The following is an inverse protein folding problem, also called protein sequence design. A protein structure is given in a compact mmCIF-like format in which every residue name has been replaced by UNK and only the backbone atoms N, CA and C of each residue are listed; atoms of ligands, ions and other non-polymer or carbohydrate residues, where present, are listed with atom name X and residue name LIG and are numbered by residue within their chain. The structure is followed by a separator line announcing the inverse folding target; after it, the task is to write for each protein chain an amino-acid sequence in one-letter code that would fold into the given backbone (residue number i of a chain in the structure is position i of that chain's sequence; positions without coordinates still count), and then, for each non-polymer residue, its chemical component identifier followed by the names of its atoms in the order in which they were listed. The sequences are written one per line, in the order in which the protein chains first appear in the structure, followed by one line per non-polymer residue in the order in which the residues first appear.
data_IF_358494258287
#
_entry.id   IF_358494258287
#
_cell.length_a   1.000
_cell.length_b   1.000
_cell.length_c   1.000
_cell.angle_alpha   90.00
_cell.angle_beta   90.00
_cell.angle_gamma   90.00
#
_symmetry.space_group_name_H-M   'P 1'
#
loop_
_entity.id
_entity.type
_entity.pdbx_description
1 polymer ?
#
# COMPACT_ATOMS: atom_id res chain seq x y z
N UNK A 1 1.99 -14.42 -12.66
CA UNK A 1 1.20 -13.49 -11.91
C UNK A 1 1.76 -12.42 -11.98
N UNK A 2 1.63 -10.99 -11.82
CA UNK A 2 1.90 -9.83 -12.21
C UNK A 2 1.66 -9.49 -11.10
N UNK A 3 2.90 -9.51 -10.15
CA UNK A 3 2.43 -8.73 -8.75
C UNK A 3 2.26 -7.13 -8.32
N UNK A 4 1.54 -6.21 -8.51
CA UNK A 4 1.52 -5.17 -8.74
C UNK A 4 1.49 -4.06 -7.41
N UNK A 5 2.50 -3.42 -7.18
CA UNK A 5 2.43 -2.52 -5.90
C UNK A 5 2.09 -1.42 -6.05
N UNK A 6 1.18 -0.96 -4.85
CA UNK A 6 0.70 0.65 -4.89
C UNK A 6 1.87 0.98 -3.67
N UNK A 7 1.39 2.29 -3.50
CA UNK A 7 2.14 3.23 -2.56
C UNK A 7 1.23 3.11 -1.18
N UNK A 8 2.07 3.77 -0.21
CA UNK A 8 1.31 3.58 0.97
C UNK A 8 0.22 4.56 1.21
N UNK A 9 0.21 5.49 -0.10
CA UNK A 9 -0.93 6.75 0.41
C UNK A 9 -2.17 5.75 -0.02
N UNK A 10 -2.28 5.10 -1.26
CA UNK A 10 -3.24 4.30 -2.02
C UNK A 10 -3.70 3.89 -1.21
N UNK A 11 -2.72 2.77 -0.18
CA UNK A 11 -3.14 1.62 0.50
C UNK A 11 -3.62 2.06 1.68
N UNK A 12 -3.76 3.16 2.33
CA UNK A 12 -4.53 4.09 3.18
C UNK A 12 -6.07 4.94 2.90
N UNK A 13 -5.64 4.94 1.45
CA UNK A 13 -7.21 5.15 0.89
C UNK A 13 -8.08 4.53 0.88
N UNK A 14 -7.45 3.01 0.21
CA UNK A 14 -8.11 1.64 -0.06
C UNK A 14 -8.85 1.01 1.36
N UNK A 15 -7.95 1.25 2.28
CA UNK A 15 -8.05 0.42 3.27
C UNK A 15 -9.33 1.14 3.92
N UNK A 16 -9.25 2.26 4.37
CA UNK A 16 -9.40 3.55 5.37
C UNK A 16 -8.48 3.32 6.59
N UNK A 17 -7.53 3.41 6.49
CA UNK A 17 -6.51 3.48 7.28
C UNK A 17 -5.78 4.21 7.68
N UNK A 18 -5.25 5.19 9.11
CA UNK A 18 -4.45 6.46 8.82
C UNK A 18 -2.90 6.04 8.44
N UNK A 19 -2.24 6.82 7.89
CA UNK A 19 -0.76 6.82 8.03
C UNK A 19 -0.47 6.12 8.78
N UNK A 20 -0.80 6.67 10.08
CA UNK A 20 0.21 6.04 11.44
C UNK A 20 -0.15 4.55 11.93
N UNK A 21 -0.93 4.28 11.45
CA UNK A 21 -1.38 2.93 11.55
C UNK A 21 -0.68 2.03 10.29
N UNK A 22 -0.71 2.11 9.42
CA UNK A 22 0.01 1.86 7.89
C UNK A 22 1.31 1.79 8.64
N UNK A 23 2.00 2.51 9.33
CA UNK A 23 3.62 2.97 9.24
C UNK A 23 3.93 1.57 10.65
N UNK A 24 2.60 1.77 11.84
CA UNK A 24 2.89 0.85 13.29
C UNK A 24 2.77 -0.62 12.12
N UNK A 25 2.00 -1.41 11.25
CA UNK A 25 2.00 -2.60 10.69
C UNK A 25 3.12 -2.77 10.17
N UNK A 26 3.83 -1.79 9.44
CA UNK A 26 5.07 -1.91 8.96
C UNK A 26 6.09 -2.36 9.53
N UNK A 27 6.62 -1.25 10.73
CA UNK A 27 7.10 -1.73 11.95
C UNK A 27 7.03 -2.86 12.52
N UNK A 28 5.75 -3.27 12.85
CA UNK A 28 5.13 -4.50 14.04
C UNK A 28 5.39 -5.71 12.30
N UNK A 29 5.73 -5.72 11.14
CA UNK A 29 5.95 -7.00 10.04
C UNK A 29 4.73 -7.52 9.70
N UNK A 30 3.32 -6.60 9.88
CA UNK A 30 2.25 -6.98 9.40
C UNK A 30 1.77 -6.73 8.19
N UNK A 31 2.32 -5.28 7.42
CA UNK A 31 1.79 -4.87 6.69
C UNK A 31 3.27 -5.04 5.71
N UNK A 32 3.65 -5.86 4.77
CA UNK A 32 4.41 -6.38 3.88
C UNK A 32 4.45 -5.30 2.70
N UNK A 33 5.99 -3.94 2.79
CA UNK A 33 6.09 -3.07 2.90
C UNK A 33 7.80 -2.66 2.61
N UNK A 34 8.17 -2.71 1.60
CA UNK A 34 9.60 -2.27 1.45
C UNK A 34 10.20 -0.65 0.75
N UNK A 35 10.96 -0.20 1.37
CA UNK A 35 11.17 1.21 1.12
C UNK A 35 11.92 1.79 -0.33
N UNK A 36 11.19 2.61 -1.37
CA UNK A 36 12.06 2.59 -2.36
C UNK A 36 13.04 3.46 -2.19
N UNK A 37 14.36 2.96 -2.17
CA UNK A 37 15.80 3.81 -1.98
C UNK A 37 15.82 5.02 -1.90
N UNK A 38 16.41 5.84 -1.45
CA UNK A 38 16.43 7.41 -1.68
C UNK A 38 15.43 8.43 -2.11
N UNK A 39 13.54 7.71 -1.49
CA UNK A 39 12.98 8.34 -1.23
C UNK A 39 11.84 8.28 0.05
N UNK A 40 11.18 8.81 0.38
CA UNK A 40 10.12 9.00 1.46
C UNK A 40 8.90 7.60 0.99
N UNK A 41 9.09 7.11 -0.21
CA UNK A 41 8.02 6.38 -0.53
C UNK A 41 8.18 4.99 -0.44
N UNK A 42 6.82 3.94 0.01
CA UNK A 42 6.95 2.78 0.38
C UNK A 42 6.22 1.74 -1.03
N UNK A 43 6.40 1.09 -1.47
CA UNK A 43 5.72 0.04 -2.11
C UNK A 43 5.37 -1.43 -1.39
N UNK A 44 3.75 -1.75 -1.51
CA UNK A 44 2.89 -2.39 -0.80
C UNK A 44 2.31 -3.42 -1.98
N UNK A 45 2.30 -4.87 -1.94
CA UNK A 45 1.81 -5.85 -2.46
C UNK A 45 0.30 -5.43 -2.65
N UNK A 46 -0.10 -5.00 -4.05
CA UNK A 46 -1.84 -4.66 -4.20
C UNK A 46 -2.32 -6.05 -3.45
N UNK A 47 -1.76 -7.11 -3.26
CA UNK A 47 -2.81 -8.74 -2.95
C UNK A 47 -3.19 -7.99 -1.60
N UNK A 48 -2.40 -7.56 -0.85
CA UNK A 48 -2.64 -7.13 1.07
C UNK A 48 -3.70 -6.49 1.13
N UNK A 49 -4.23 -5.73 -0.31
CA UNK A 49 -5.27 -4.91 0.17
C UNK A 49 -6.51 -5.70 -0.37
N UNK A 50 -7.77 -5.77 0.58
CA UNK A 50 -8.69 -6.85 0.61
C UNK A 50 -9.64 -5.90 -0.57
N UNK A 51 -9.87 -6.66 -2.12
CA UNK A 51 -10.73 -6.30 -2.85
C UNK A 51 -10.41 -5.07 -3.87
N UNK A 52 -8.93 -5.27 -4.07
CA UNK A 52 -8.25 -4.73 -4.59
C UNK A 52 -8.88 -4.81 -5.96
N UNK A 53 -8.95 -3.70 -6.66
CA UNK A 53 -9.73 -3.90 -8.20
C UNK A 53 -8.60 -2.63 -9.11
N UNK A 54 -7.86 -3.39 -9.86
CA UNK A 54 -6.63 -2.54 -10.45
C UNK A 54 -7.75 -1.35 -11.27
N UNK A 55 -8.75 -1.40 -11.97
CA UNK A 55 -9.77 -0.48 -12.65
C UNK A 55 -10.13 0.34 -11.74
N UNK A 56 -10.53 0.28 -10.47
CA UNK A 56 -10.89 1.40 -9.67
C UNK A 56 -9.86 2.79 -9.45
N UNK A 57 -8.88 2.84 -9.90
CA UNK A 57 -7.96 4.13 -9.78
C UNK A 57 -8.07 4.45 -11.23
N UNK A 58 -8.94 4.39 -12.17
CA UNK A 58 -9.16 5.61 -12.88
C UNK A 58 -9.45 6.69 -12.79
N UNK A 59 -8.81 7.55 -12.22
CA UNK A 59 -8.83 9.41 -11.66
C UNK A 59 -9.79 9.62 -13.15
N UNK A 60 -10.86 9.96 -12.38
CA UNK A 60 -11.65 10.95 -13.75
C UNK A 60 -11.12 12.26 -13.19
#
# INVERSE_FOLDING_TARGET
MNTQYITLKEFCELTKLSSSTAYRMIRNGTLPATKLAGTRHWKIPSDFVPGYDSNTLRIR
#
